data_IF_915518164600
#
_entry.id   IF_915518164600
#
_cell.length_a   1.000
_cell.length_b   1.000
_cell.length_c   1.000
_cell.angle_alpha   90.00
_cell.angle_beta   90.00
_cell.angle_gamma   90.00
#
_symmetry.space_group_name_H-M   'P 1'
#
loop_
_entity.id
_entity.type
_entity.pdbx_description
1 polymer ?
#
# COMPACT_ATOMS: atom_id res chain seq x y z
N UNK A 1 -5.47 1.50 -7.78
CA UNK A 1 -4.27 0.52 -8.19
C UNK A 1 -3.83 1.21 -9.35
N UNK A 2 -3.67 2.55 -9.78
CA UNK A 2 -2.91 3.73 -10.00
C UNK A 2 -1.61 3.95 -9.34
N UNK A 3 -0.38 3.98 -9.80
CA UNK A 3 0.75 4.46 -9.12
C UNK A 3 0.71 6.03 -9.38
N UNK A 4 0.73 6.50 -8.40
CA UNK A 4 1.83 8.00 -8.79
C UNK A 4 3.34 8.26 -9.31
N UNK A 5 3.03 9.50 -10.29
CA UNK A 5 4.49 9.57 -10.81
C UNK A 5 5.61 10.10 -10.27
N UNK A 6 5.82 10.04 -8.72
CA UNK A 6 6.75 10.53 -7.25
C UNK A 6 7.95 11.08 -8.25
N UNK A 7 8.41 10.27 -8.83
CA UNK A 7 9.91 10.85 -9.43
C UNK A 7 9.75 12.06 -10.18
N UNK A 8 8.45 12.07 -10.93
CA UNK A 8 8.51 13.76 -11.88
C UNK A 8 7.73 14.43 -10.64
N UNK A 9 6.91 14.22 -9.85
CA UNK A 9 6.53 15.31 -8.95
C UNK A 9 7.70 15.51 -7.73
N UNK A 10 8.57 14.70 -7.46
CA UNK A 10 9.92 15.01 -6.98
C UNK A 10 10.42 16.06 -7.54
N UNK A 11 11.00 15.62 -8.39
CA UNK A 11 11.99 16.83 -8.95
C UNK A 11 11.07 18.14 -9.57
N UNK A 12 9.64 18.56 -9.48
CA UNK A 12 8.84 19.71 -9.68
C UNK A 12 8.76 20.09 -8.25
N UNK A 13 8.70 19.75 -7.22
CA UNK A 13 8.95 20.25 -5.80
C UNK A 13 10.27 20.83 -6.12
N UNK A 14 11.14 19.99 -6.13
CA UNK A 14 12.55 20.35 -5.85
C UNK A 14 12.91 21.81 -6.52
N UNK A 15 12.50 21.78 -8.01
CA UNK A 15 12.32 23.20 -8.38
C UNK A 15 11.89 24.56 -8.08
N UNK A 16 10.98 24.16 -6.88
CA UNK A 16 10.28 25.34 -6.05
C UNK A 16 10.71 25.44 -4.63
N UNK A 17 11.96 24.32 -4.44
CA UNK A 17 12.54 24.82 -3.06
C UNK A 17 11.52 23.95 -2.21
N UNK A 18 10.48 23.05 -2.17
CA UNK A 18 9.54 22.17 -2.09
C UNK A 18 10.26 20.65 -1.77
N UNK A 19 9.78 19.78 -0.34
CA UNK A 19 10.13 18.72 -0.14
C UNK A 19 9.00 17.93 -0.63
N UNK A 20 9.26 16.67 -0.77
CA UNK A 20 8.02 15.58 -0.82
C UNK A 20 8.44 14.02 0.10
N UNK A 21 7.00 14.33 0.80
CA UNK A 21 6.65 13.42 1.47
C UNK A 21 5.74 12.12 0.81
N UNK A 22 6.33 10.69 0.73
CA UNK A 22 5.33 10.16 0.03
C UNK A 22 4.54 9.23 1.17
N UNK A 23 3.56 8.71 1.06
CA UNK A 23 2.66 7.63 1.50
C UNK A 23 3.26 6.27 0.57
N UNK A 24 3.95 5.31 1.05
CA UNK A 24 4.61 4.53 0.33
C UNK A 24 3.52 3.13 1.24
N UNK A 25 2.79 2.77 1.71
CA UNK A 25 1.41 2.47 2.46
C UNK A 25 1.37 1.11 1.99
N UNK A 26 0.64 1.32 0.51
CA UNK A 26 0.35 0.47 -0.27
C UNK A 26 1.63 -0.03 -1.31
N UNK A 27 2.53 0.80 -1.66
CA UNK A 27 3.50 0.19 -2.44
C UNK A 27 5.02 -0.19 -2.09
N UNK A 28 4.97 0.24 -0.94
CA UNK A 28 6.27 -0.75 -0.02
C UNK A 28 6.02 -1.62 0.43
N UNK A 29 7.73 -2.50 -0.14
CA UNK A 29 7.30 -3.96 -0.07
C UNK A 29 7.06 -4.52 -1.62
N UNK A 30 5.76 -3.78 -2.23
CA UNK A 30 5.19 -4.36 -3.64
C UNK A 30 6.24 -3.68 -5.01
N UNK A 31 5.86 -2.40 -5.07
CA UNK A 31 6.88 -1.64 -6.15
C UNK A 31 8.30 -1.29 -5.62
N UNK A 32 9.35 -1.53 -6.31
CA UNK A 32 10.48 -1.08 -6.50
C UNK A 32 10.48 0.54 -5.69
N UNK A 33 11.47 0.80 -4.68
CA UNK A 33 11.11 1.94 -4.56
C UNK A 33 12.43 2.30 -3.78
N UNK A 34 13.54 3.18 -4.67
CA UNK A 34 15.13 3.38 -4.13
C UNK A 34 14.98 5.05 -3.99
N UNK A 35 14.99 5.70 -2.40
CA UNK A 35 14.34 6.96 -2.22
C UNK A 35 15.65 7.96 -2.75
N UNK A 36 16.91 7.55 -2.77
CA UNK A 36 17.97 7.92 -3.34
C UNK A 36 17.87 8.50 -4.56
N UNK A 37 17.15 7.44 -5.79
CA UNK A 37 17.21 7.80 -6.90
C UNK A 37 15.68 8.84 -7.18
N UNK A 38 14.89 8.25 -6.59
CA UNK A 38 13.27 9.18 -6.58
C UNK A 38 13.00 10.17 -6.50
N UNK A 39 14.53 11.06 -5.45
CA UNK A 39 14.09 12.17 -5.31
C UNK A 39 13.29 12.22 -4.01
N UNK A 40 12.47 11.00 -3.04
CA UNK A 40 11.47 11.42 -2.07
C UNK A 40 12.54 11.76 -0.65
N UNK A 41 12.27 12.61 -0.51
CA UNK A 41 12.46 13.43 0.75
C UNK A 41 12.34 12.73 1.98
N UNK A 42 10.94 12.31 2.09
CA UNK A 42 10.56 11.70 3.22
C UNK A 42 9.43 10.54 3.05
N UNK A 43 9.88 8.75 3.32
CA UNK A 43 9.08 8.05 3.06
C UNK A 43 8.38 7.16 4.29
N UNK A 44 7.06 7.06 4.33
CA UNK A 44 5.89 6.63 4.90
C UNK A 44 5.54 5.33 4.62
N UNK A 45 6.12 4.33 5.22
CA UNK A 45 5.94 2.63 5.27
C UNK A 45 4.70 2.20 6.23
N UNK A 46 3.77 1.51 5.75
CA UNK A 46 2.83 0.59 6.52
C UNK A 46 4.11 -1.04 6.80
N UNK A 47 4.06 -1.13 7.91
CA UNK A 47 5.01 -2.76 8.23
C UNK A 47 4.17 -3.93 8.05
N UNK A 48 2.75 -3.66 8.10
CA UNK A 48 1.82 -5.03 8.59
C UNK A 48 1.12 -5.12 7.03
N UNK A 49 1.29 -4.47 6.09
CA UNK A 49 1.13 -4.01 4.29
C UNK A 49 2.31 -5.63 3.35
N UNK A 50 2.56 -4.31 2.42
CA UNK A 50 3.92 -5.18 1.89
C UNK A 50 5.11 -5.74 2.10
N UNK A 51 5.20 -4.93 3.42
CA UNK A 51 6.66 -5.39 4.40
C UNK A 51 6.48 -6.86 5.03
N UNK A 52 5.43 -7.48 5.13
CA UNK A 52 4.65 -8.43 5.55
C UNK A 52 5.51 -8.60 7.08
N UNK A 53 5.20 -7.40 7.89
CA UNK A 53 5.54 -7.60 9.46
C UNK A 53 4.10 -7.28 9.94
N UNK A 54 4.48 -7.33 11.07
CA UNK A 54 2.97 -7.29 12.54
C UNK A 54 1.98 -5.56 11.89
N UNK A 55 1.13 -6.40 12.40
CA UNK A 55 0.67 -4.89 12.78
C UNK A 55 0.58 -4.01 14.06
N UNK A 56 0.31 -2.72 14.11
CA UNK A 56 0.45 -1.46 15.11
C UNK A 56 2.50 -1.27 15.23
N UNK A 57 3.10 -1.45 13.72
CA UNK A 57 4.26 -0.89 13.33
C UNK A 57 4.28 -0.17 11.77
N UNK A 58 4.62 1.07 12.00
CA UNK A 58 5.41 1.74 10.34
C UNK A 58 6.96 2.39 10.15
N UNK A 59 7.40 2.75 9.25
CA UNK A 59 8.53 3.09 9.09
C UNK A 59 8.38 4.60 8.57
N UNK A 60 9.07 5.71 8.67
CA UNK A 60 9.57 7.14 8.35
C UNK A 60 10.87 6.56 8.33
N UNK A 61 11.59 6.84 6.46
CA UNK A 61 12.34 7.16 6.63
C UNK A 61 12.66 8.73 5.86
N UNK A 62 13.99 9.05 6.34
CA UNK A 62 14.49 10.51 5.81
C UNK A 62 15.39 10.27 5.26
N UNK A 63 15.36 11.06 3.84
CA UNK A 63 16.76 10.79 2.57
C UNK A 63 17.93 11.48 3.17
N UNK A 64 17.64 12.81 3.63
CA UNK A 64 18.85 13.45 4.46
C UNK A 64 18.73 13.43 6.04
N UNK A 65 19.52 12.53 6.80
CA UNK A 65 19.53 12.26 7.78
C UNK A 65 19.99 13.64 8.88
N UNK A 66 20.41 15.03 8.52
CA UNK A 66 20.40 16.05 8.99
C UNK A 66 19.51 16.58 8.48
N UNK A 67 18.18 16.58 8.27
CA UNK A 67 16.85 17.27 8.25
C UNK A 67 16.01 17.12 9.40
N UNK A 68 15.34 18.33 9.85
CA UNK A 68 14.75 18.49 11.05
C UNK A 68 13.30 18.47 11.00
N UNK A 69 11.99 17.41 11.17
CA UNK A 69 11.32 17.94 10.77
C UNK A 69 10.66 18.30 12.33
N UNK A 70 9.90 18.91 12.53
CA UNK A 70 8.87 19.03 13.45
C UNK A 70 8.64 17.96 14.62
N UNK A 71 8.37 18.12 15.74
CA UNK A 71 8.23 17.08 16.62
C UNK A 71 6.23 17.56 16.82
N UNK A 72 5.58 16.09 17.17
CA UNK A 72 4.16 16.02 16.93
C UNK A 72 3.54 15.66 18.02
N UNK A 73 4.23 14.54 18.81
CA UNK A 73 4.42 13.89 19.77
C UNK A 73 5.60 13.74 20.42
N UNK A 74 5.98 14.34 21.78
CA UNK A 74 7.11 14.09 22.27
C UNK A 74 6.86 13.69 23.90
N UNK A 75 7.83 12.99 24.35
CA UNK A 75 7.77 12.57 25.63
C UNK A 75 8.45 11.23 26.33
N UNK A 76 9.13 10.55 26.89
CA UNK A 76 8.97 9.46 27.67
C UNK A 76 10.04 8.51 27.05
N UNK A 77 11.31 9.18 25.99
CA UNK A 77 12.11 8.24 25.14
C UNK A 77 13.17 7.48 25.45
N UNK A 78 13.23 7.71 27.07
CA UNK A 78 14.12 7.16 27.74
C UNK A 78 15.66 7.49 27.74
N UNK A 79 15.70 8.40 26.78
CA UNK A 79 17.04 8.79 26.50
C UNK A 79 17.36 10.84 27.55
N UNK A 80 17.79 11.21 27.48
CA UNK A 80 18.81 12.14 28.02
C UNK A 80 17.42 12.94 28.96
N UNK A 81 17.16 12.05 30.21
CA UNK A 81 16.60 12.11 31.08
C UNK A 81 15.90 13.06 32.24
N UNK A 82 17.37 14.46 32.01
CA UNK A 82 17.34 15.20 32.67
C UNK A 82 16.86 16.53 32.07
N UNK A 83 16.65 16.16 31.05
CA UNK A 83 16.42 17.57 29.84
C UNK A 83 14.63 17.41 29.49
N UNK A 84 14.53 18.26 29.80
CA UNK A 84 12.44 18.75 29.53
C UNK A 84 11.80 18.76 27.99
N UNK A 85 12.97 19.21 27.45
CA UNK A 85 13.06 18.81 25.71
C UNK A 85 12.84 17.54 24.81
N UNK A 86 12.57 17.49 23.95
CA UNK A 86 12.83 16.30 22.66
C UNK A 86 14.09 15.77 22.69
N UNK A 87 14.79 14.60 22.63
CA UNK A 87 15.62 14.88 21.72
C UNK A 87 15.81 14.82 20.48
N UNK A 88 17.38 15.78 20.39
CA UNK A 88 17.56 16.25 18.78
C UNK A 88 17.99 15.18 18.05
N UNK A 89 18.00 14.31 18.28
CA UNK A 89 19.08 13.27 17.31
C UNK A 89 17.92 11.75 17.13
N UNK A 90 18.00 11.38 15.74
CA UNK A 90 17.13 10.56 15.41
C UNK A 90 17.89 9.39 15.98
N UNK A 91 17.23 7.98 16.34
CA UNK A 91 15.55 8.27 15.99
C UNK A 91 14.74 8.54 17.32
N UNK A 92 15.46 8.93 17.86
CA UNK A 92 14.66 9.53 19.30
C UNK A 92 13.74 10.66 19.01
N UNK A 93 14.53 11.25 18.37
CA UNK A 93 13.83 13.12 17.90
C UNK A 93 12.44 12.41 17.83
N UNK A 94 11.65 11.54 16.84
CA UNK A 94 10.65 10.75 16.35
C UNK A 94 9.67 9.84 17.26
N UNK A 95 10.63 9.52 18.55
CA UNK A 95 10.04 8.19 18.81
C UNK A 95 9.58 8.60 20.21
N UNK A 96 8.77 9.04 20.13
CA UNK A 96 7.87 9.42 21.81
C UNK A 96 7.41 7.80 22.32
N UNK A 97 7.71 8.06 23.96
CA UNK A 97 7.08 6.77 24.45
C UNK A 97 8.09 5.59 24.69
N UNK A 98 7.73 4.48 25.09
CA UNK A 98 8.08 3.10 24.75
C UNK A 98 7.85 2.65 23.86
N UNK A 99 9.08 2.28 22.93
CA UNK A 99 9.21 1.95 21.22
C UNK A 99 8.62 0.78 21.38
N UNK A 100 7.91 0.13 20.07
CA UNK A 100 7.48 -1.54 19.82
C UNK A 100 8.31 -2.20 19.70
N UNK A 101 9.52 -2.41 20.43
CA UNK A 101 10.53 -3.45 20.05
C UNK A 101 9.96 -4.85 19.74
N UNK A 102 9.15 -5.53 20.24
CA UNK A 102 8.90 -6.96 19.49
C UNK A 102 8.20 -6.58 18.15
N UNK A 103 7.11 -5.21 17.96
CA UNK A 103 7.09 -5.10 15.88
C UNK A 103 8.41 -4.95 15.44
N UNK A 104 8.95 -4.12 15.80
CA UNK A 104 10.51 -4.06 15.05
C UNK A 104 11.20 -5.42 15.19
N UNK A 105 11.49 -6.10 15.73
CA UNK A 105 12.00 -7.47 15.76
C UNK A 105 11.24 -8.59 14.86
N UNK A 106 10.02 -8.44 14.58
CA UNK A 106 9.05 -9.18 14.04
C UNK A 106 9.20 -8.38 12.44
N UNK A 107 9.13 -7.04 12.23
CA UNK A 107 8.79 -6.15 10.66
C UNK A 107 10.58 -6.56 10.23
N UNK A 108 11.52 -7.01 11.03
CA UNK A 108 13.04 -7.06 10.79
C UNK A 108 12.53 -8.42 9.31
N UNK A 109 12.22 -9.65 10.02
CA UNK A 109 11.81 -11.23 9.32
C UNK A 109 10.86 -10.54 8.03
N UNK A 110 9.70 -9.96 8.33
CA UNK A 110 9.28 -9.52 6.62
C UNK A 110 10.40 -8.56 5.95
N UNK A 111 11.12 -7.60 6.31
CA UNK A 111 11.38 -6.25 5.06
C UNK A 111 12.42 -7.47 4.90
N UNK A 112 13.37 -9.12 5.63
CA UNK A 112 14.42 -9.49 5.30
C UNK A 112 13.72 -10.32 4.28
N UNK A 113 12.74 -10.82 4.61
CA UNK A 113 11.73 -12.09 3.36
C UNK A 113 11.39 -10.94 1.77
N UNK A 114 11.29 -9.84 2.04
CA UNK A 114 11.27 -9.13 0.90
C UNK A 114 12.52 -9.04 -0.04
N UNK A 115 13.90 -9.01 0.75
CA UNK A 115 15.26 -8.11 0.54
C UNK A 115 15.56 -9.97 -0.14
N UNK A 116 14.96 -10.45 0.43
CA UNK A 116 15.39 -12.34 -0.28
C UNK A 116 14.77 -12.22 -1.43
N UNK A 117 13.69 -12.01 -1.55
CA UNK A 117 12.80 -12.08 -3.04
C UNK A 117 13.05 -11.43 -3.50
N UNK A 118 13.47 -10.22 -3.76
CA UNK A 118 13.67 -9.02 -4.67
C UNK A 118 12.32 -8.43 -4.95
N UNK A 119 12.11 -7.13 -4.57
CA UNK A 119 11.21 -6.02 -5.03
C UNK A 119 10.95 -6.33 -6.33
N UNK A 120 11.59 -6.17 -7.28
CA UNK A 120 11.59 -6.54 -8.82
C UNK A 120 10.38 -7.69 -9.35
N UNK A 121 10.91 -8.94 -8.33
CA UNK A 121 10.32 -9.79 -8.70
C UNK A 121 8.76 -10.31 -8.04
N UNK A 122 8.70 -9.66 -6.76
CA UNK A 122 7.42 -9.37 -6.09
C UNK A 122 6.51 -8.68 -7.21
N UNK A 123 7.07 -7.47 -7.76
CA UNK A 123 6.47 -6.50 -8.18
C UNK A 123 6.01 -7.38 -9.83
N UNK A 124 7.09 -7.86 -10.31
CA UNK A 124 6.55 -8.87 -11.66
C UNK A 124 5.30 -9.73 -11.73
N UNK A 125 5.78 -10.71 -10.46
CA UNK A 125 4.80 -11.58 -9.82
C UNK A 125 3.73 -11.22 -9.90
N UNK A 126 3.56 -10.28 -8.58
CA UNK A 126 1.81 -10.10 -8.12
C UNK A 126 1.01 -9.03 -9.39
N UNK A 127 1.88 -8.18 -10.28
CA UNK A 127 1.45 -7.26 -11.69
C UNK A 127 1.12 -7.85 -12.75
N UNK A 128 1.79 -9.59 -13.16
CA UNK A 128 1.16 -10.43 -13.81
C UNK A 128 -0.25 -10.97 -13.31
N UNK A 129 -0.40 -11.54 -11.71
CA UNK A 129 -1.85 -12.52 -11.13
C UNK A 129 -2.65 -10.83 -11.19
N UNK A 130 -2.24 -9.71 -11.34
CA UNK A 130 -3.14 -8.75 -11.27
C UNK A 130 -3.53 -8.33 -12.57
N UNK A 131 -2.87 -8.34 -13.62
CA UNK A 131 -3.21 -8.64 -15.00
C UNK A 131 -4.29 -9.59 -15.58
N UNK A 132 -3.51 -10.76 -15.13
CA UNK A 132 -4.97 -11.69 -15.22
C UNK A 132 -5.97 -12.31 -14.60
N UNK A 133 -6.03 -11.57 -13.70
CA UNK A 133 -7.46 -11.32 -12.95
C UNK A 133 -8.39 -10.18 -13.70
N UNK A 134 -8.00 -8.81 -13.99
CA UNK A 134 -8.15 -8.18 -14.92
C UNK A 134 -8.69 -8.68 -15.76
N UNK A 135 -7.64 -9.74 -17.17
CA UNK A 135 -8.70 -10.20 -18.08
C UNK A 135 -9.56 -11.23 -17.91
N UNK A 136 -9.40 -11.54 -16.66
CA UNK A 136 -10.31 -12.79 -16.58
C UNK A 136 -11.97 -12.25 -16.10
N UNK A 137 -11.92 -10.90 -15.60
CA UNK A 137 -13.55 -10.10 -15.34
C UNK A 137 -13.46 -9.03 -16.34
N UNK A 138 -12.90 -8.71 -17.02
CA UNK A 138 -13.55 -7.82 -17.99
C UNK A 138 -13.89 -8.50 -19.16
N UNK A 139 -14.00 -10.45 -19.18
CA UNK A 139 -14.99 -10.81 -20.64
C UNK A 139 -16.07 -11.14 -19.40
N UNK A 140 -16.23 -10.60 -18.36
CA UNK A 140 -17.90 -10.80 -17.75
C UNK A 140 -18.65 -9.74 -18.00
N UNK A 141 -20.06 -9.64 -18.64
CA UNK A 141 -20.79 -8.90 -18.89
C UNK A 141 -21.35 -7.92 -17.96
N UNK A 142 -21.46 -8.03 -16.33
CA UNK A 142 -21.88 -7.70 -15.61
C UNK A 142 -20.84 -6.86 -14.62
N UNK A 143 -19.93 -7.25 -15.13
CA UNK A 143 -18.73 -5.91 -14.36
C UNK A 143 -18.21 -5.19 -15.24
N UNK A 144 -17.72 -3.98 -14.47
CA UNK A 144 -17.30 -3.28 -14.33
C UNK A 144 -15.91 -2.48 -13.87
N UNK A 145 -15.03 -2.52 -14.18
CA UNK A 145 -13.72 -2.56 -13.97
C UNK A 145 -13.41 -0.75 -14.06
N UNK A 146 -12.82 -0.69 -12.95
CA UNK A 146 -12.46 0.64 -12.79
C UNK A 146 -10.81 1.74 -13.35
N UNK A 147 -10.08 0.36 -13.59
CA UNK A 147 -8.29 0.98 -14.23
C UNK A 147 -8.58 -0.17 -15.07
N UNK A 148 -7.72 0.72 -16.06
CA UNK A 148 -6.96 -0.41 -17.19
C UNK A 148 -6.51 -1.55 -16.79
N UNK A 149 -6.13 -2.72 -17.56
CA UNK A 149 -5.18 -3.79 -17.52
C UNK A 149 -4.09 -2.82 -16.87
N UNK A 150 -3.84 -3.75 -15.73
CA UNK A 150 -2.28 -3.72 -14.54
C UNK A 150 -1.11 -3.62 -15.37
N UNK A 151 -0.12 -2.54 -15.52
CA UNK A 151 0.75 -2.82 -16.49
C UNK A 151 1.65 -1.84 -15.13
N UNK A 152 3.11 -2.00 -15.71
CA UNK A 152 4.31 -1.70 -14.88
C UNK A 152 4.78 -0.13 -15.88
N UNK A 153 5.18 0.97 -15.57
CA UNK A 153 5.32 1.31 -13.82
C UNK A 153 3.90 1.79 -13.34
N UNK A 154 2.98 1.81 -14.04
CA UNK A 154 1.90 2.85 -13.76
C UNK A 154 0.81 2.04 -12.68
N UNK A 155 1.08 1.06 -12.64
CA UNK A 155 -0.26 -0.18 -11.64
C UNK A 155 0.59 -0.43 -10.11
N UNK A 156 -0.12 -0.70 -9.15
CA UNK A 156 0.08 -1.66 -8.11
C UNK A 156 -0.89 -2.89 -8.93
N UNK A 157 -0.45 -4.13 -7.71
CA UNK A 157 -1.32 -5.35 -8.14
C UNK A 157 -2.73 -5.49 -7.64
N UNK A 158 -3.74 -4.58 -8.10
CA UNK A 158 -4.54 -4.09 -7.40
C UNK A 158 -5.69 -4.41 -8.09
N UNK A 159 -7.25 -4.77 -8.38
CA UNK A 159 -8.14 -4.33 -9.38
C UNK A 159 -9.44 -4.12 -8.24
N UNK A 160 -10.19 -3.74 -9.14
CA UNK A 160 -11.32 -2.61 -8.20
C UNK A 160 -12.40 -2.85 -9.15
N UNK A 161 -13.78 -3.47 -8.97
CA UNK A 161 -14.48 -4.31 -9.67
C UNK A 161 -15.82 -3.68 -9.02
N UNK A 162 -16.80 -3.62 -10.07
CA UNK A 162 -18.17 -3.73 -9.50
C UNK A 162 -19.38 -5.11 -10.41
N UNK A 163 -20.02 -5.34 -9.83
CA UNK A 163 -21.14 -5.93 -10.89
C UNK A 163 -22.38 -5.53 -10.47
N UNK A 164 -22.88 -5.09 -11.84
CA UNK A 164 -23.88 -4.35 -12.60
C UNK A 164 -25.11 -4.76 -11.92
N UNK A 165 -25.88 -3.94 -11.11
CA UNK A 165 -27.06 -4.05 -9.98
C UNK A 165 -27.13 -4.92 -8.86
N UNK A 166 -25.55 -5.21 -8.40
CA UNK A 166 -25.33 -5.53 -7.06
C UNK A 166 -24.38 -4.22 -6.45
N UNK A 167 -24.69 -3.87 -5.06
CA UNK A 167 -23.44 -3.68 -4.11
C UNK A 167 -22.82 -4.15 -4.20
N UNK A 168 -21.29 -3.71 -3.71
CA UNK A 168 -19.81 -3.57 -3.32
C UNK A 168 -20.19 -4.66 -2.09
N UNK A 169 -21.14 -4.59 -0.84
CA UNK A 169 -20.74 -5.25 0.28
C UNK A 169 -21.27 -6.51 -0.03
N UNK A 170 -22.97 -6.38 -0.97
CA UNK A 170 -23.18 -8.28 -1.49
C UNK A 170 -22.43 -8.94 -2.05
N UNK A 171 -22.06 -7.67 -2.68
CA UNK A 171 -20.19 -9.12 -3.79
C UNK A 171 -19.76 -9.76 -2.53
N UNK A 172 -19.29 -8.70 -2.16
CA UNK A 172 -18.15 -9.26 -1.02
C UNK A 172 -18.69 -10.35 0.07
N UNK A 173 -20.22 -10.08 0.55
CA UNK A 173 -20.57 -11.39 1.26
C UNK A 173 -20.88 -12.46 0.43
N UNK A 174 -21.30 -12.78 -0.85
CA UNK A 174 -21.65 -13.42 -1.59
C UNK A 174 -19.65 -14.30 -1.58
N UNK A 175 -18.90 -13.96 -2.14
CA UNK A 175 -17.53 -14.44 -2.20
C UNK A 175 -17.14 -14.80 -0.53
N UNK A 176 -17.67 -13.78 0.49
CA UNK A 176 -16.97 -14.42 1.42
C UNK A 176 -17.41 -15.72 2.32
N UNK A 177 -19.12 -15.61 1.68
CA UNK A 177 -19.14 -17.42 1.92
C UNK A 177 -18.62 -18.87 1.04
N UNK A 178 -17.83 -17.91 0.00
CA UNK A 178 -17.37 -19.22 -0.54
C UNK A 178 -15.44 -19.13 -0.33
N UNK A 179 -15.56 -18.68 0.72
CA UNK A 179 -13.70 -18.45 1.27
C UNK A 179 -12.95 -17.84 0.47
N UNK A 180 -13.83 -16.59 -0.20
CA UNK A 180 -12.80 -15.86 -1.19
C UNK A 180 -12.86 -14.32 -0.75
N UNK A 181 -11.33 -13.99 -0.39
CA UNK A 181 -11.34 -12.87 0.82
C UNK A 181 -11.15 -11.69 -0.04
N UNK A 182 -12.40 -10.46 -0.18
CA UNK A 182 -12.30 -8.99 -0.50
C UNK A 182 -12.58 -8.51 0.10
N UNK A 183 -12.20 -7.18 -0.36
CA UNK A 183 -12.12 -5.82 0.25
C UNK A 183 -13.56 -5.00 -0.22
N UNK A 184 -14.23 -4.54 0.64
CA UNK A 184 -15.58 -3.83 -0.29
C UNK A 184 -15.91 -2.51 0.26
N UNK A 185 -16.11 -1.21 0.11
CA UNK A 185 -16.45 0.33 0.43
C UNK A 185 -15.23 1.45 -0.56
N UNK A 186 -14.83 2.00 0.62
CA UNK A 186 -14.49 3.20 0.04
C UNK A 186 -12.43 3.03 0.10
N UNK A 187 -12.22 2.26 0.54
CA UNK A 187 -10.87 1.69 1.08
C UNK A 187 -9.66 2.59 1.19
N UNK A 188 -10.33 3.67 1.96
CA UNK A 188 -9.73 4.73 2.73
C UNK A 188 -9.41 6.31 1.29
N UNK A 189 -10.31 5.64 0.85
CA UNK A 189 -9.57 6.64 -0.73
C UNK A 189 -11.15 7.38 -1.09
N UNK A 190 -11.54 8.30 -0.31
CA UNK A 190 -12.95 8.95 -0.87
C UNK A 190 -12.58 9.62 -1.88
N UNK A 191 -11.94 10.74 -2.17
CA UNK A 191 -11.40 11.42 -3.20
C UNK A 191 -11.32 10.57 -4.44
N UNK A 192 -10.37 9.33 -4.42
CA UNK A 192 -10.70 8.82 -5.67
C UNK A 192 -12.04 8.14 -5.95
N UNK A 193 -13.06 7.70 -5.20
CA UNK A 193 -14.19 7.18 -5.24
C UNK A 193 -15.03 8.72 -5.83
N UNK A 194 -15.14 9.23 -5.30
CA UNK A 194 -15.82 11.14 -5.93
C UNK A 194 -15.22 10.99 -7.81
N UNK A 195 -14.07 10.90 -7.74
CA UNK A 195 -13.50 10.71 -8.93
C UNK A 195 -13.87 9.75 -10.03
N UNK A 196 -14.23 8.45 -10.10
CA UNK A 196 -14.78 7.66 -10.06
C UNK A 196 -16.24 7.56 -10.45
N UNK A 197 -16.97 8.26 -9.94
CA UNK A 197 -18.21 7.90 -9.31
C UNK A 197 -19.02 6.96 -8.50
N UNK A 198 -18.02 6.35 -7.79
CA UNK A 198 -18.39 5.48 -6.80
C UNK A 198 -18.48 5.26 -5.27
N UNK A 199 -18.67 6.95 -4.79
CA UNK A 199 -18.94 7.39 -3.51
C UNK A 199 -20.30 6.74 -2.67
N UNK A 200 -20.74 6.15 -3.65
CA UNK A 200 -22.37 5.87 -2.37
C UNK A 200 -22.43 4.42 -2.71
N UNK A 201 -21.45 3.87 -3.11
CA UNK A 201 -21.16 2.15 -2.50
C UNK A 201 -20.07 1.84 -2.77
N UNK A 202 -19.12 2.22 -3.25
CA UNK A 202 -17.38 2.12 -3.02
C UNK A 202 -17.70 1.12 -4.61
N UNK A 203 -16.45 0.20 -4.15
CA UNK A 203 -16.27 -1.03 -5.17
C UNK A 203 -15.86 -2.21 -4.50
N UNK A 204 -15.75 -3.41 -5.34
CA UNK A 204 -14.81 -4.55 -4.57
C UNK A 204 -13.52 -4.32 -4.83
N UNK A 205 -12.74 -5.27 -3.79
CA UNK A 205 -11.37 -4.64 -4.32
C UNK A 205 -10.78 -6.17 -4.08
N UNK A 206 -10.01 -6.85 -4.79
CA UNK A 206 -8.65 -7.87 -5.23
C UNK A 206 -7.56 -7.38 -4.64
N UNK A 207 -6.93 -7.63 -3.80
CA UNK A 207 -5.60 -7.93 -3.98
C UNK A 207 -4.59 -8.94 -4.24
N UNK A 208 -3.71 -8.98 -4.80
CA UNK A 208 -3.11 -10.46 -4.73
C UNK A 208 -1.52 -10.23 -3.96
N UNK A 209 -0.74 -11.36 -3.98
CA UNK A 209 0.29 -11.41 -3.17
C UNK A 209 1.07 -12.73 -3.35
N UNK A 210 2.75 -12.42 -3.56
CA UNK A 210 3.41 -13.74 -3.78
C UNK A 210 2.83 -15.04 -3.72
N UNK A 211 1.95 -14.82 -2.22
CA UNK A 211 1.44 -16.21 -2.05
C UNK A 211 0.13 -16.35 -2.47
N UNK A 212 -0.73 -16.14 -3.52
CA UNK A 212 -1.48 -15.84 -4.25
C UNK A 212 -1.08 -16.95 -5.41
N UNK A 213 -2.39 -17.76 -5.49
CA UNK A 213 -2.23 -18.63 -5.98
C UNK A 213 -2.93 -18.97 -7.68
N UNK A 214 -2.95 -19.09 -8.67
CA UNK A 214 -3.65 -18.95 -10.20
C UNK A 214 -4.98 -19.62 -9.68
N UNK A 215 -5.43 -20.56 -9.66
CA UNK A 215 -6.46 -21.19 -9.20
C UNK A 215 -7.01 -20.30 -8.04
N UNK A 216 -6.64 -19.54 -6.98
CA UNK A 216 -7.59 -18.85 -6.68
C UNK A 216 -8.05 -17.67 -7.35
N UNK A 217 -7.69 -16.95 -8.28
CA UNK A 217 -7.89 -16.09 -9.19
C UNK A 217 -8.77 -16.68 -9.96
N UNK A 218 -8.84 -17.83 -10.67
CA UNK A 218 -9.76 -18.53 -10.92
C UNK A 218 -11.10 -19.05 -10.32
N UNK A 219 -11.07 -19.22 -8.98
CA UNK A 219 -12.16 -19.02 -8.54
C UNK A 219 -13.04 -18.42 -8.12
N UNK A 220 -12.33 -17.14 -8.23
CA UNK A 220 -12.83 -15.82 -7.93
C UNK A 220 -13.52 -15.33 -9.31
N UNK A 221 -13.04 -15.39 -10.27
CA UNK A 221 -13.30 -15.04 -11.31
C UNK A 221 -14.56 -15.96 -11.36
N UNK A 222 -14.36 -17.63 -11.57
CA UNK A 222 -15.58 -18.45 -11.91
C UNK A 222 -16.85 -17.77 -10.20
N UNK A 223 -16.30 -17.47 -9.46
CA UNK A 223 -17.66 -17.07 -8.27
C UNK A 223 -18.42 -15.95 -8.90
N UNK A 224 -17.55 -14.64 -9.64
CA UNK A 224 -18.07 -13.88 -10.23
C UNK A 224 -19.06 -13.69 -10.81
N UNK A 225 -18.65 -15.02 -11.83
CA UNK A 225 -19.23 -15.12 -13.19
C UNK A 225 -20.49 -15.64 -13.19
N UNK A 226 -20.97 -16.27 -11.98
CA UNK A 226 -22.13 -16.71 -11.67
C UNK A 226 -23.37 -15.50 -10.76
N UNK A 227 -22.82 -14.34 -10.85
CA UNK A 227 -23.77 -13.22 -10.00
C UNK A 227 -24.09 -12.53 -11.49
#
# INVERSE_FOLDING_TARGET
GIRVPVERLAALCHQYGAKICVDAAQSAGVVPINIGESGIDYLCCAGHKGLYGPMGIGILVLRDPLDRLGTIIEGGTGTQSRSLMQPDDPPERYEAGTINVPGIIALRSGVAFVAKKGQENIYREELGMASYLHRGLSRLRRVKLYTNEPRAPWYVPVVSFNVEGMKSEEVGEYLGRKNIAVRCGLHCAPCAHMKLGTEEGGTVRASVSVFTKRRELDALISAVSRL
#
